data_IF_536061488173
#
_entry.id   IF_536061488173
#
_cell.length_a   1.000
_cell.length_b   1.000
_cell.length_c   1.000
_cell.angle_alpha   90.00
_cell.angle_beta   90.00
_cell.angle_gamma   90.00
#
_symmetry.space_group_name_H-M   'P 1'
#
loop_
_entity.id
_entity.type
_entity.pdbx_description
1 polymer ?
#
# COMPACT_ATOMS: atom_id res chain seq x y z
N UNK A 1 2.73 -11.34 -18.36
CA UNK A 1 1.36 -10.77 -17.57
C UNK A 1 1.34 -9.75 -16.63
N UNK A 2 1.41 -8.42 -16.86
CA UNK A 2 1.98 -7.54 -15.69
C UNK A 2 0.87 -7.73 -14.87
N UNK A 3 1.07 -7.85 -13.62
CA UNK A 3 -0.34 -7.25 -12.85
C UNK A 3 -0.62 -5.85 -12.57
N UNK A 4 -1.89 -5.78 -13.00
CA UNK A 4 -2.28 -4.22 -12.78
C UNK A 4 -2.35 -3.71 -11.49
N UNK A 5 -1.34 -2.98 -12.23
CA UNK A 5 -0.99 -1.58 -10.46
C UNK A 5 -1.68 -0.82 -10.94
N UNK A 6 -2.62 -0.22 -8.92
CA UNK A 6 -3.06 1.06 -8.90
C UNK A 6 -2.22 1.87 -9.32
N UNK A 7 -3.00 3.67 -9.77
CA UNK A 7 -2.38 4.76 -10.20
C UNK A 7 -2.77 4.98 -8.89
N UNK A 8 -1.72 5.62 -8.43
CA UNK A 8 -1.21 6.48 -7.45
C UNK A 8 -2.45 8.21 -7.39
N UNK A 9 -2.77 8.40 -5.99
CA UNK A 9 -3.30 9.93 -6.12
C UNK A 9 -2.51 11.24 -6.56
N UNK A 10 -3.06 11.97 -6.72
CA UNK A 10 -2.17 13.41 -6.39
C UNK A 10 -1.48 13.17 -4.57
N UNK A 11 -0.11 14.21 -5.02
CA UNK A 11 0.67 14.39 -4.30
C UNK A 11 0.27 15.11 -3.20
N UNK A 12 0.12 14.49 -1.78
CA UNK A 12 -0.30 15.27 -0.36
C UNK A 12 0.51 15.39 0.41
N UNK A 13 0.73 16.10 1.33
CA UNK A 13 1.57 16.69 2.79
C UNK A 13 1.23 16.22 3.77
N UNK A 14 0.47 15.35 3.80
CA UNK A 14 -0.20 14.96 5.44
C UNK A 14 0.49 13.28 5.33
N UNK A 15 0.99 13.19 6.80
CA UNK A 15 1.28 11.97 7.20
C UNK A 15 0.38 10.96 7.60
N UNK A 16 -0.02 9.72 7.50
CA UNK A 16 -0.83 9.02 7.77
C UNK A 16 -0.29 7.72 9.02
N UNK A 17 -0.97 6.99 10.48
CA UNK A 17 -0.39 6.58 11.02
C UNK A 17 -0.40 4.84 10.49
N UNK A 18 -0.95 5.04 9.37
CA UNK A 18 -0.75 3.75 8.25
C UNK A 18 0.49 3.98 7.20
N UNK A 19 0.94 5.06 7.23
CA UNK A 19 2.43 4.92 6.15
C UNK A 19 3.38 4.80 7.21
N UNK A 20 3.61 4.80 8.39
CA UNK A 20 4.69 4.15 9.37
C UNK A 20 4.97 2.91 9.30
N UNK A 21 3.44 2.17 9.25
CA UNK A 21 3.55 0.59 9.13
C UNK A 21 3.90 0.13 7.49
N UNK A 22 3.29 0.82 6.46
CA UNK A 22 4.18 0.44 5.53
C UNK A 22 5.42 0.81 4.93
N UNK A 23 5.90 2.29 5.96
CA UNK A 23 7.29 2.14 5.27
C UNK A 23 7.95 1.04 6.02
N UNK A 24 7.56 0.26 7.39
CA UNK A 24 7.98 -0.76 8.06
C UNK A 24 8.07 -1.81 7.69
N UNK A 25 6.93 -2.25 6.70
CA UNK A 25 6.59 -3.38 5.91
C UNK A 25 7.93 -3.42 4.53
N UNK A 26 8.54 -2.40 3.80
CA UNK A 26 9.59 -1.94 3.57
C UNK A 26 10.59 -2.02 3.30
N UNK A 27 10.52 -1.66 5.09
CA UNK A 27 11.96 -1.96 5.50
C UNK A 27 12.41 -3.31 5.93
N UNK A 28 11.30 -4.09 5.93
CA UNK A 28 11.56 -5.17 6.53
C UNK A 28 11.74 -6.38 5.23
N UNK A 29 11.91 -5.66 4.33
CA UNK A 29 12.08 -6.26 2.75
C UNK A 29 10.66 -6.88 2.55
N UNK A 30 9.27 -6.57 3.00
CA UNK A 30 8.44 -8.16 2.74
C UNK A 30 8.12 -7.41 1.43
N UNK A 31 7.87 -8.84 0.55
CA UNK A 31 8.07 -8.33 -0.98
C UNK A 31 5.99 -8.35 -1.52
N UNK A 32 5.31 -9.05 -0.64
CA UNK A 32 4.25 -9.04 -0.96
C UNK A 32 3.02 -8.92 0.50
N UNK A 33 1.81 -8.03 0.07
CA UNK A 33 0.83 -7.96 1.07
C UNK A 33 -0.08 -8.26 0.90
N UNK A 34 -0.93 -9.19 0.96
CA UNK A 34 -2.37 -10.11 0.93
C UNK A 34 -3.28 -9.17 1.82
N UNK A 35 -3.84 -8.48 0.85
CA UNK A 35 -5.39 -7.69 1.92
C UNK A 35 -6.48 -7.89 1.25
N UNK A 36 -7.76 -7.56 2.18
CA UNK A 36 -9.02 -7.71 1.71
C UNK A 36 -9.28 -6.25 1.29
N UNK A 37 -9.99 -5.41 0.37
CA UNK A 37 -10.78 -4.32 0.35
C UNK A 37 -11.87 -4.10 1.49
N UNK A 38 -11.37 -3.21 2.37
CA UNK A 38 -12.93 -2.94 3.36
C UNK A 38 -11.91 -1.52 3.60
N UNK A 39 -13.29 -1.06 4.81
CA UNK A 39 -13.27 -0.12 5.58
C UNK A 39 -11.80 -0.32 6.99
N UNK A 40 -12.02 -1.22 7.01
CA UNK A 40 -10.44 -1.67 8.36
C UNK A 40 -9.08 -1.50 7.63
N UNK A 41 -9.08 -2.16 6.46
CA UNK A 41 -7.36 -0.81 6.34
C UNK A 41 -7.44 -0.65 5.11
N UNK A 42 -8.49 0.17 4.86
CA UNK A 42 -8.79 1.37 3.95
C UNK A 42 -7.36 1.99 3.84
N UNK A 43 -7.10 2.94 5.20
CA UNK A 43 -5.53 3.47 5.61
C UNK A 43 -4.31 2.94 5.12
N UNK A 44 -4.58 1.32 5.00
CA UNK A 44 -3.34 0.99 4.89
C UNK A 44 -3.03 0.63 3.09
N UNK A 45 -4.15 0.25 2.78
CA UNK A 45 -3.87 0.48 1.03
C UNK A 45 -3.43 1.56 0.67
N UNK A 46 -4.64 2.72 1.10
CA UNK A 46 -3.94 4.16 0.70
C UNK A 46 -2.49 4.61 0.82
N UNK A 47 -1.77 3.87 1.75
CA UNK A 47 -0.46 3.87 2.18
C UNK A 47 0.21 3.21 1.10
N UNK A 48 -0.07 2.11 1.35
CA UNK A 48 0.84 1.27 0.16
C UNK A 48 1.03 1.48 -1.50
N UNK A 49 -0.31 2.47 -1.84
CA UNK A 49 -0.76 2.91 -3.01
C UNK A 49 -0.19 4.08 -3.45
N UNK A 50 -0.48 4.88 -2.07
CA UNK A 50 0.16 6.78 -2.64
C UNK A 50 0.99 6.77 -2.24
N UNK A 51 1.87 6.88 -0.92
CA UNK A 51 2.89 6.27 -0.28
C UNK A 51 4.46 5.97 -1.19
N UNK A 52 3.93 4.52 -1.22
CA UNK A 52 4.72 3.80 -1.59
C UNK A 52 4.97 3.31 -2.96
N UNK A 53 3.57 3.65 -3.52
CA UNK A 53 3.28 3.14 -5.12
C UNK A 53 3.22 2.33 -4.97
N UNK A 54 3.05 0.86 -4.15
CA UNK A 54 2.45 -0.29 -4.93
C UNK A 54 3.68 -1.40 -5.47
N UNK A 55 5.20 -0.79 -4.95
CA UNK A 55 6.01 -1.40 -5.26
C UNK A 55 6.84 -2.31 -4.24
N UNK A 56 7.28 -2.21 -3.29
CA UNK A 56 7.62 -2.67 -1.99
C UNK A 56 6.82 -2.09 -0.87
N UNK A 57 6.39 -3.25 -0.33
CA UNK A 57 5.59 -4.25 -0.63
C UNK A 57 4.77 -3.74 -1.91
N UNK A 58 4.39 -4.80 -2.66
CA UNK A 58 3.30 -5.17 -3.62
C UNK A 58 1.95 -5.54 -3.52
N UNK A 59 0.84 -4.75 -3.22
CA UNK A 59 -0.38 -5.30 -3.22
C UNK A 59 -0.93 -6.34 -3.62
N UNK A 60 -1.63 -7.52 -3.05
CA UNK A 60 -2.25 -8.85 -3.84
C UNK A 60 -3.79 -8.06 -3.03
N UNK A 61 -4.73 -8.21 -3.72
CA UNK A 61 -6.18 -8.08 -3.84
C UNK A 61 -6.90 -9.53 -3.17
N UNK A 62 -7.21 -9.53 -2.83
CA UNK A 62 -8.00 -10.96 -1.98
C UNK A 62 -9.46 -11.05 -1.90
N UNK A 63 -10.55 -11.59 -2.55
CA UNK A 63 -11.75 -11.63 -2.38
C UNK A 63 -11.87 -13.23 -2.19
#
# INVERSE_FOLDING_TARGET
MVPETPTPSTARTEVWGSDAIARMLQRLEVPYVALVPGASFRGLHDSLVNDLGNKTPQMLTCI
#
